data_IF_380276172551
#
_entry.id   IF_380276172551
#
_cell.length_a   1.000
_cell.length_b   1.000
_cell.length_c   1.000
_cell.angle_alpha   90.00
_cell.angle_beta   90.00
_cell.angle_gamma   90.00
#
_symmetry.space_group_name_H-M   'P 1'
#
loop_
_entity.id
_entity.type
_entity.pdbx_description
1 polymer ?
#
# COMPACT_ATOMS: atom_id res chain seq x y z
N UNK A 1 0.18 -22.20 18.04
CA UNK A 1 -0.21 -20.74 18.20
C UNK A 1 -0.87 -20.56 16.78
N UNK A 2 -1.68 -19.65 17.34
CA UNK A 2 -2.36 -18.94 15.83
C UNK A 2 -1.63 -18.43 14.44
N UNK A 3 -1.91 -18.85 13.45
CA UNK A 3 -1.19 -18.65 12.39
C UNK A 3 -1.46 -17.08 12.30
N UNK A 4 -0.29 -16.14 11.92
CA UNK A 4 -0.37 -14.79 11.03
C UNK A 4 -1.33 -14.54 10.68
N UNK A 5 -2.32 -13.18 10.24
CA UNK A 5 -3.39 -12.93 9.68
C UNK A 5 -2.74 -12.88 8.14
N UNK A 6 -3.45 -13.16 7.17
CA UNK A 6 -3.51 -13.52 5.88
C UNK A 6 -2.61 -11.86 5.49
N UNK A 7 -2.66 -11.05 6.22
CA UNK A 7 -2.23 -9.40 5.57
C UNK A 7 -0.73 -9.37 5.88
N UNK A 8 -0.32 -9.70 6.87
CA UNK A 8 0.61 -10.09 7.68
C UNK A 8 1.65 -11.04 6.52
N UNK A 9 1.12 -12.28 5.80
CA UNK A 9 1.62 -13.02 5.21
C UNK A 9 2.04 -12.74 3.81
N UNK A 10 2.89 -13.94 3.54
CA UNK A 10 2.81 -13.52 1.52
C UNK A 10 2.04 -13.85 0.94
N UNK A 11 0.49 -14.06 1.13
CA UNK A 11 -0.60 -14.74 0.44
C UNK A 11 -1.46 -13.75 0.61
N UNK A 12 -1.32 -12.34 1.61
CA UNK A 12 -2.29 -11.45 1.48
C UNK A 12 -1.51 -10.16 0.96
N UNK A 13 -0.41 -9.95 0.55
CA UNK A 13 0.70 -9.14 -0.55
C UNK A 13 0.63 -9.60 -1.87
N UNK A 14 0.76 -8.10 -2.16
CA UNK A 14 0.49 -7.98 -3.84
C UNK A 14 1.46 -8.06 -4.40
N UNK A 15 2.43 -8.88 -5.17
CA UNK A 15 3.49 -8.83 -5.74
C UNK A 15 3.34 -7.25 -6.51
N UNK A 16 3.25 -6.65 -7.10
CA UNK A 16 3.07 -5.23 -7.93
C UNK A 16 2.94 -4.26 -6.73
N UNK A 17 2.46 -4.47 -5.38
CA UNK A 17 3.11 -3.84 -4.46
C UNK A 17 1.13 -3.39 -3.55
N UNK A 18 1.57 -3.05 -2.18
CA UNK A 18 0.03 -3.20 -1.37
C UNK A 18 -0.48 -4.48 -0.91
N UNK A 19 -1.25 -4.73 -0.30
CA UNK A 19 -2.32 -5.90 0.03
C UNK A 19 -3.10 -6.32 -0.83
N UNK A 20 -3.70 -7.19 -1.40
CA UNK A 20 -4.78 -8.04 -2.21
C UNK A 20 -5.93 -8.20 -1.40
N UNK A 21 -6.65 -8.58 -2.46
CA UNK A 21 -8.50 -8.22 -1.67
C UNK A 21 -8.38 -9.45 -0.19
N UNK A 22 -7.27 -10.97 -0.46
CA UNK A 22 -7.22 -11.24 0.81
C UNK A 22 -6.75 -11.02 2.09
N UNK A 23 -5.62 -9.93 1.56
CA UNK A 23 -4.89 -9.19 3.01
C UNK A 23 -5.58 -7.91 3.36
N UNK A 24 -6.45 -7.80 2.37
CA UNK A 24 -7.48 -6.19 2.97
C UNK A 24 -8.53 -7.06 3.54
N UNK A 25 -9.21 -8.17 3.00
CA UNK A 25 -10.14 -8.28 3.98
C UNK A 25 -9.89 -9.47 4.85
N UNK A 26 -8.36 -9.63 5.33
CA UNK A 26 -7.97 -9.89 6.42
C UNK A 26 -7.50 -8.96 7.71
N UNK A 27 -7.69 -7.71 7.15
CA UNK A 27 -7.10 -6.81 7.78
C UNK A 27 -8.50 -6.23 8.28
N UNK A 28 -9.38 -5.88 7.33
CA UNK A 28 -10.87 -5.53 7.88
C UNK A 28 -11.11 -6.68 9.06
N UNK A 29 -10.85 -8.01 9.16
CA UNK A 29 -11.65 -8.73 9.97
C UNK A 29 -10.79 -8.72 11.27
N UNK A 30 -9.62 -8.48 11.17
CA UNK A 30 -8.98 -8.11 12.78
C UNK A 30 -9.20 -6.95 13.18
N UNK A 31 -9.53 -5.47 12.66
CA UNK A 31 -9.65 -4.43 12.45
C UNK A 31 -11.09 -4.12 12.34
N UNK A 32 -12.17 -4.01 13.36
CA UNK A 32 -13.45 -3.66 13.03
C UNK A 32 -13.52 -1.71 12.91
N UNK A 33 -14.91 -2.10 11.54
CA UNK A 33 -14.38 -0.17 11.41
C UNK A 33 -13.59 -0.13 10.74
N UNK A 34 -12.21 -0.68 9.99
CA UNK A 34 -11.37 -0.30 8.99
C UNK A 34 -11.82 0.16 7.81
N UNK A 35 -11.09 1.69 7.16
CA UNK A 35 -11.68 2.23 6.13
C UNK A 35 -10.52 1.69 5.05
N UNK A 36 -10.09 0.65 5.35
CA UNK A 36 -8.60 0.14 4.21
C UNK A 36 -9.22 -0.04 2.44
N UNK A 37 -8.61 0.70 1.94
CA UNK A 37 -8.70 0.61 0.51
C UNK A 37 -7.63 0.58 -0.33
N UNK A 38 -7.58 -0.44 -1.40
CA UNK A 38 -7.02 -1.02 -2.52
C UNK A 38 -6.63 0.63 -3.00
N UNK A 39 -5.00 0.35 -3.93
CA UNK A 39 -4.77 1.39 -4.43
C UNK A 39 -5.50 2.20 -5.60
N UNK A 40 -5.77 3.30 -5.81
CA UNK A 40 -6.00 3.96 -7.18
C UNK A 40 -5.08 3.96 -7.98
N UNK A 41 -5.66 2.63 -9.48
CA UNK A 41 -5.17 2.35 -10.53
C UNK A 41 -4.93 3.22 -11.73
N UNK A 42 -6.59 3.60 -11.40
CA UNK A 42 -6.48 4.66 -12.58
C UNK A 42 -5.75 6.17 -12.86
N UNK A 43 -5.09 6.17 -14.41
CA UNK A 43 -4.27 7.36 -14.71
C UNK A 43 -4.84 8.63 -14.56
N UNK A 44 -6.24 8.91 -14.43
CA UNK A 44 -6.91 10.15 -14.45
C UNK A 44 -8.21 10.27 -13.18
N UNK A 45 -7.80 9.76 -12.35
CA UNK A 45 -8.74 9.70 -11.38
C UNK A 45 -9.55 11.11 -10.56
N UNK A 46 -10.72 11.52 -10.62
CA UNK A 46 -11.28 12.04 -10.37
C UNK A 46 -11.92 12.28 -8.81
N UNK A 47 -12.26 13.53 -8.11
CA UNK A 47 -13.12 13.50 -7.31
C UNK A 47 -12.28 12.52 -5.56
N UNK A 48 -13.08 12.33 -4.93
CA UNK A 48 -12.56 11.41 -3.69
C UNK A 48 -11.32 10.28 -4.29
N UNK A 49 -11.67 9.75 -5.16
CA UNK A 49 -9.97 8.90 -5.44
C UNK A 49 -8.86 10.23 -5.83
N UNK A 50 -9.05 11.05 -6.66
CA UNK A 50 -8.19 11.93 -6.73
C UNK A 50 -7.06 12.61 -5.60
N UNK A 51 -8.42 12.69 -4.29
CA UNK A 51 -7.27 13.40 -3.07
C UNK A 51 -6.86 12.54 -2.44
N UNK A 52 -7.52 11.11 -2.32
CA UNK A 52 -6.61 9.75 -1.71
C UNK A 52 -5.70 9.56 -2.32
N UNK A 53 -5.46 9.39 -3.85
CA UNK A 53 -4.05 9.48 -4.27
C UNK A 53 -2.82 10.27 -3.80
N UNK A 54 -3.50 11.72 -4.02
CA UNK A 54 -2.53 12.67 -3.43
C UNK A 54 -2.03 12.59 -2.06
N UNK A 55 -3.26 12.07 -1.34
CA UNK A 55 -2.40 12.26 0.07
C UNK A 55 -2.02 10.75 0.61
N UNK A 56 -2.46 9.59 -0.17
CA UNK A 56 -1.42 8.91 -0.31
C UNK A 56 -0.02 8.86 -1.13
N UNK A 57 0.13 9.15 -1.91
CA UNK A 57 1.35 10.22 -2.85
C UNK A 57 2.03 10.65 -1.67
N UNK A 58 2.04 11.95 -1.28
CA UNK A 58 3.00 12.81 -0.28
C UNK A 58 3.07 12.21 0.88
N UNK A 59 2.22 11.53 1.81
CA UNK A 59 2.32 10.62 2.64
C UNK A 59 4.18 9.75 2.56
N UNK A 60 3.52 9.15 1.42
CA UNK A 60 4.42 7.38 1.05
C UNK A 60 5.80 8.27 0.23
N UNK A 61 5.65 9.38 -0.43
CA UNK A 61 7.50 10.25 -0.53
C UNK A 61 7.96 10.38 0.30
N UNK A 62 7.27 11.25 1.37
CA UNK A 62 7.74 11.71 2.57
C UNK A 62 7.87 10.57 3.07
N UNK A 63 7.27 9.99 3.43
CA UNK A 63 8.09 8.29 4.36
C UNK A 63 9.51 7.85 3.61
N UNK A 64 9.50 7.72 2.32
CA UNK A 64 10.59 6.91 0.97
C UNK A 64 11.91 8.24 1.36
N UNK A 65 11.63 9.26 1.38
CA UNK A 65 12.79 10.16 1.68
C UNK A 65 13.61 10.30 3.19
N UNK A 66 12.47 10.33 4.41
CA UNK A 66 13.19 10.81 5.67
C UNK A 66 13.21 9.25 6.29
N UNK A 67 12.67 8.69 6.29
CA UNK A 67 12.60 6.96 7.22
C UNK A 67 12.92 5.83 6.40
N UNK A 68 13.00 5.74 5.65
CA UNK A 68 13.54 4.94 4.13
C UNK A 68 15.27 5.02 3.98
N UNK A 69 15.77 3.86 4.54
CA UNK A 69 17.29 3.49 3.98
C UNK A 69 17.52 4.16 2.70
N UNK A 70 18.52 4.89 2.35
CA UNK A 70 19.00 5.27 0.69
C UNK A 70 18.94 3.38 0.04
N UNK A 71 19.83 2.71 0.28
CA UNK A 71 19.23 1.43 -0.58
C UNK A 71 18.28 0.87 -0.93
N UNK A 72 17.10 1.26 0.28
CA UNK A 72 15.81 0.50 0.04
C UNK A 72 14.77 1.67 -0.85
N UNK A 73 15.38 2.99 -0.44
CA UNK A 73 14.83 3.96 -1.24
C UNK A 73 14.81 4.01 -2.62
N UNK A 74 16.57 3.56 -3.13
CA UNK A 74 16.49 3.34 -4.29
C UNK A 74 16.47 1.95 -5.59
N UNK A 75 16.07 1.10 -4.37
CA UNK A 75 16.04 -0.37 -5.22
C UNK A 75 14.58 -0.23 -5.71
N UNK A 76 14.11 -0.18 -7.48
CA UNK A 76 13.23 -0.11 -7.46
C UNK A 76 12.39 -1.37 -7.42
N UNK A 77 12.40 -2.41 -6.64
CA UNK A 77 11.79 -3.47 -6.58
C UNK A 77 11.16 -3.66 -4.60
N UNK A 78 12.12 -2.44 -4.14
CA UNK A 78 11.38 -2.41 -2.60
C UNK A 78 10.20 -2.42 -2.59
N UNK A 79 9.80 -2.90 -1.61
CA UNK A 79 7.86 -2.53 -1.14
C UNK A 79 7.33 -1.07 -1.17
N UNK A 80 8.40 -0.42 -0.84
CA UNK A 80 7.62 1.42 -0.78
C UNK A 80 7.64 1.64 -2.39
N UNK A 81 8.68 1.69 -3.33
CA UNK A 81 8.95 1.78 -4.43
C UNK A 81 7.60 1.02 -5.00
N UNK A 82 7.25 -0.16 -5.49
CA UNK A 82 6.26 -0.82 -5.66
C UNK A 82 5.03 -0.35 -5.73
N UNK A 83 5.00 0.09 -3.99
CA UNK A 83 3.45 0.83 -3.53
C UNK A 83 3.23 1.90 -4.19
N UNK A 84 4.18 2.91 -4.18
CA UNK A 84 4.16 3.88 -5.07
C UNK A 84 4.18 3.78 -6.45
N UNK A 85 4.05 3.05 -7.09
CA UNK A 85 4.57 2.89 -8.23
C UNK A 85 2.79 2.59 -8.85
N UNK A 86 2.57 1.37 -7.67
CA UNK A 86 0.44 0.43 -8.06
C UNK A 86 0.11 1.63 -7.83
N UNK A 87 0.18 2.95 -7.08
CA UNK A 87 -0.24 4.25 -7.09
C UNK A 87 -0.80 5.86 -8.19
N UNK A 88 0.17 4.99 -8.47
CA UNK A 88 0.93 6.27 -9.44
C UNK A 88 1.58 7.09 -8.77
N UNK A 89 2.07 6.91 -7.98
CA UNK A 89 3.00 8.21 -7.39
C UNK A 89 3.97 8.29 -8.22
#
# INVERSE_FOLDING_TARGET
MAKSPAWQRKEGKNPSGGLNKKGVASYRREHPGSKLSTAVTEKNPTGKRASRRKSFCARMSGMRSKLTSSETAKDPNSRINKSLRKWRC
#
